data_IF_210532310307
#
_entry.id   IF_210532310307
#
_cell.length_a   1.000
_cell.length_b   1.000
_cell.length_c   1.000
_cell.angle_alpha   90.00
_cell.angle_beta   90.00
_cell.angle_gamma   90.00
#
_symmetry.space_group_name_H-M   'P 1'
#
loop_
_entity.id
_entity.type
_entity.pdbx_description
1 polymer ?
#
# COMPACT_ATOMS: atom_id res chain seq x y z
N UNK A 1 5.11 -13.26 33.34
CA UNK A 1 6.21 -14.18 32.74
C UNK A 1 7.36 -12.82 32.32
N UNK A 2 8.27 -13.47 32.83
CA UNK A 2 9.87 -12.55 32.86
C UNK A 2 10.19 -12.42 30.96
N UNK A 3 10.10 -11.25 30.99
CA UNK A 3 11.27 -11.31 29.62
C UNK A 3 12.79 -11.35 29.89
N UNK A 4 13.17 -11.81 28.84
CA UNK A 4 14.45 -12.58 28.39
C UNK A 4 15.34 -11.41 28.23
N UNK A 5 16.85 -11.98 28.79
CA UNK A 5 17.61 -10.65 28.47
C UNK A 5 18.02 -10.03 26.88
N UNK A 6 17.72 -10.81 26.26
CA UNK A 6 17.73 -10.45 24.70
C UNK A 6 16.79 -9.65 23.93
N UNK A 7 15.50 -9.60 25.00
CA UNK A 7 14.66 -8.91 24.85
C UNK A 7 14.50 -7.42 25.49
N UNK A 8 15.10 -7.19 26.28
CA UNK A 8 15.74 -6.27 27.25
C UNK A 8 16.88 -5.73 26.60
N UNK A 9 17.51 -5.55 25.97
CA UNK A 9 18.67 -5.21 25.19
C UNK A 9 18.19 -5.08 23.57
N UNK A 10 16.95 -5.48 23.08
CA UNK A 10 16.67 -5.25 21.88
C UNK A 10 15.60 -3.67 22.38
N UNK A 11 15.22 -3.86 23.03
CA UNK A 11 14.42 -2.54 23.75
C UNK A 11 15.09 -0.95 23.84
N UNK A 12 16.27 -1.48 25.12
CA UNK A 12 16.98 -0.57 25.34
C UNK A 12 18.17 0.50 23.86
N UNK A 13 18.49 -0.98 23.01
CA UNK A 13 18.47 -0.42 21.33
C UNK A 13 17.55 0.47 20.74
N UNK A 14 16.29 0.27 21.03
CA UNK A 14 15.44 1.13 20.35
C UNK A 14 15.00 2.25 20.97
N UNK A 15 15.25 2.06 21.90
CA UNK A 15 15.34 3.47 23.21
C UNK A 15 16.15 4.32 22.81
N UNK A 16 17.18 3.92 22.81
CA UNK A 16 18.78 4.86 22.54
C UNK A 16 18.31 5.36 20.77
N UNK A 17 17.58 5.03 19.59
CA UNK A 17 17.71 5.72 18.41
C UNK A 17 16.28 6.12 18.37
N UNK A 18 16.04 6.97 19.17
CA UNK A 18 14.85 7.71 19.12
C UNK A 18 14.88 8.89 18.83
N UNK A 19 16.42 9.42 19.55
CA UNK A 19 16.42 11.11 18.89
C UNK A 19 17.41 11.37 17.89
N UNK A 20 16.68 12.29 17.07
CA UNK A 20 16.33 13.15 15.68
C UNK A 20 16.68 11.77 14.47
N UNK A 21 15.48 10.92 14.30
CA UNK A 21 15.89 10.34 12.79
C UNK A 21 15.15 11.37 11.82
N UNK A 22 16.67 11.93 11.27
CA UNK A 22 16.31 12.64 10.05
C UNK A 22 15.24 12.09 9.24
N UNK A 23 14.65 12.99 8.11
CA UNK A 23 13.91 12.84 7.18
C UNK A 23 14.28 12.24 5.86
N UNK A 24 14.69 10.83 5.84
CA UNK A 24 15.32 9.95 4.88
C UNK A 24 14.98 10.73 3.31
N UNK A 25 15.70 11.44 2.59
CA UNK A 25 15.45 12.06 1.42
C UNK A 25 16.40 11.06 0.11
N UNK A 26 15.66 10.28 -0.52
CA UNK A 26 16.69 9.06 -1.24
C UNK A 26 17.35 10.23 -2.26
N UNK A 27 18.55 9.29 -2.25
CA UNK A 27 19.67 9.54 -3.42
C UNK A 27 19.22 9.86 -5.03
N UNK A 28 19.53 10.73 -5.82
CA UNK A 28 19.14 10.92 -7.11
C UNK A 28 19.25 9.86 -7.79
N UNK A 29 17.67 9.16 -8.42
CA UNK A 29 17.48 8.04 -9.27
C UNK A 29 16.70 9.01 -10.51
N UNK A 30 17.01 8.38 -11.52
CA UNK A 30 16.72 9.16 -12.78
C UNK A 30 14.88 9.80 -13.01
N UNK A 31 15.16 10.51 -12.70
CA UNK A 31 13.73 12.20 -12.11
C UNK A 31 12.68 11.41 -13.25
N UNK A 32 11.81 10.99 -12.67
CA UNK A 32 10.45 11.06 -12.91
C UNK A 32 9.63 12.01 -13.06
N UNK A 33 9.52 13.18 -14.15
CA UNK A 33 9.13 14.42 -14.32
C UNK A 33 8.43 15.20 -13.35
N UNK A 34 8.07 15.01 -12.79
CA UNK A 34 7.57 15.30 -11.02
C UNK A 34 8.53 14.70 -9.58
N UNK A 35 10.09 14.16 -10.17
CA UNK A 35 10.43 13.54 -9.14
C UNK A 35 10.68 14.01 -8.03
N UNK A 36 10.73 13.66 -6.58
CA UNK A 36 11.16 14.10 -5.70
C UNK A 36 10.35 14.97 -4.59
N UNK A 37 9.40 15.40 -5.38
CA UNK A 37 7.88 15.81 -4.28
C UNK A 37 7.36 14.87 -3.29
N UNK A 38 7.27 14.87 -2.09
CA UNK A 38 6.70 14.10 -1.68
C UNK A 38 4.79 13.58 -1.85
N UNK A 39 4.54 12.84 -2.05
CA UNK A 39 2.65 12.33 -2.07
C UNK A 39 2.24 12.17 -0.85
N UNK A 40 2.66 11.40 0.06
CA UNK A 40 2.58 12.01 1.40
C UNK A 40 3.44 11.76 2.23
N UNK A 41 3.23 12.90 3.57
CA UNK A 41 4.37 12.90 4.40
C UNK A 41 3.47 12.61 6.31
N UNK A 42 4.57 11.97 6.90
CA UNK A 42 4.28 11.30 8.17
C UNK A 42 4.62 12.37 9.08
N UNK A 43 4.39 12.77 10.12
CA UNK A 43 5.61 13.61 10.91
C UNK A 43 4.51 13.12 12.56
N UNK A 44 5.46 12.59 13.06
CA UNK A 44 4.85 11.86 14.23
C UNK A 44 3.73 11.10 14.52
N UNK A 45 3.94 10.73 13.34
CA UNK A 45 2.51 9.89 13.17
C UNK A 45 2.06 8.88 13.73
N UNK A 46 1.23 8.86 15.03
CA UNK A 46 0.96 7.32 15.85
C UNK A 46 -0.35 7.10 15.35
N UNK A 47 -0.73 5.36 15.22
CA UNK A 47 -1.88 4.91 15.39
C UNK A 47 -2.47 4.07 16.83
N UNK A 48 -3.46 4.17 17.10
CA UNK A 48 -4.08 3.10 18.15
C UNK A 48 -5.25 2.79 18.12
N UNK A 49 -5.41 1.32 18.54
CA UNK A 49 -6.68 0.91 19.31
C UNK A 49 -7.06 0.40 20.60
N UNK A 50 -7.34 2.20 20.80
CA UNK A 50 -7.64 1.62 21.99
C UNK A 50 -6.32 2.01 22.78
N UNK A 51 -6.18 1.57 24.09
CA UNK A 51 -4.75 1.62 24.46
C UNK A 51 -3.43 1.05 23.76
N UNK A 52 -3.93 0.59 22.68
CA UNK A 52 -2.76 0.14 22.21
C UNK A 52 -2.12 1.01 21.11
N UNK A 53 -0.71 1.64 21.35
CA UNK A 53 -0.58 2.14 20.12
C UNK A 53 0.51 1.02 19.00
N UNK A 54 -0.61 0.97 18.19
CA UNK A 54 -0.19 -0.07 16.99
C UNK A 54 0.85 0.52 15.80
N UNK A 55 0.96 1.74 15.37
CA UNK A 55 1.97 2.44 14.99
C UNK A 55 2.82 3.85 16.26
N UNK A 56 3.82 3.67 15.83
CA UNK A 56 4.60 4.94 16.52
C UNK A 56 5.21 5.43 16.11
N UNK A 57 4.90 6.78 16.00
CA UNK A 57 5.99 8.29 15.87
C UNK A 57 6.34 7.90 14.57
N UNK A 58 5.70 7.90 13.15
CA UNK A 58 6.69 7.32 11.98
C UNK A 58 6.66 8.91 11.66
N UNK A 59 7.98 8.67 11.06
CA UNK A 59 8.46 10.08 10.32
C UNK A 59 8.69 9.59 8.71
N UNK A 60 8.03 9.71 8.02
CA UNK A 60 8.25 9.10 6.63
C UNK A 60 7.96 9.81 5.11
N UNK A 61 8.92 10.26 4.44
CA UNK A 61 7.88 10.84 3.16
C UNK A 61 8.06 10.04 1.87
N UNK A 62 6.58 9.78 1.67
CA UNK A 62 6.39 8.70 0.52
C UNK A 62 6.57 9.39 -1.16
N UNK A 63 7.55 9.37 -1.96
CA UNK A 63 7.57 9.96 -2.96
C UNK A 63 6.57 9.42 -4.08
N UNK A 64 5.83 10.52 -5.03
CA UNK A 64 5.29 10.81 -5.92
C UNK A 64 5.92 9.43 -7.13
N UNK A 65 4.93 8.87 -7.47
CA UNK A 65 5.06 8.11 -9.02
C UNK A 65 6.35 6.93 -9.05
N UNK A 66 6.37 6.70 -7.37
CA UNK A 66 7.05 5.27 -7.02
C UNK A 66 6.61 4.30 -6.16
N UNK A 67 7.22 3.48 -6.24
CA UNK A 67 6.66 2.19 -5.99
C UNK A 67 7.62 1.72 -4.35
N UNK A 68 6.67 2.09 -3.20
CA UNK A 68 7.08 1.77 -1.73
C UNK A 68 6.66 0.41 -1.08
N UNK A 69 7.26 -0.70 -1.10
CA UNK A 69 7.12 -1.80 -0.06
C UNK A 69 7.11 -1.27 1.53
N UNK A 70 6.03 -2.29 1.68
CA UNK A 70 5.72 -2.20 3.46
C UNK A 70 6.31 -3.41 3.79
N UNK A 71 7.44 -4.16 4.53
CA UNK A 71 7.41 -5.47 5.29
C UNK A 71 7.79 -5.47 6.57
N UNK A 72 7.77 -6.80 6.98
CA UNK A 72 7.80 -6.77 8.41
C UNK A 72 7.55 -7.96 8.99
N UNK A 73 7.01 -8.38 10.26
CA UNK A 73 6.49 -9.49 10.99
C UNK A 73 5.20 -9.29 11.14
N UNK A 74 4.44 -9.89 11.20
CA UNK A 74 2.92 -10.53 11.34
C UNK A 74 2.45 -9.32 12.86
N UNK A 75 1.65 -8.46 12.57
CA UNK A 75 1.38 -7.52 13.37
C UNK A 75 1.91 -6.50 13.87
N UNK A 76 2.92 -6.43 13.08
CA UNK A 76 3.33 -4.95 13.38
C UNK A 76 3.54 -3.65 13.11
N UNK A 77 2.04 -3.46 12.50
CA UNK A 77 1.72 -2.53 12.01
C UNK A 77 1.41 -1.92 10.26
N UNK A 78 2.15 -2.46 9.61
CA UNK A 78 2.08 -2.28 8.16
C UNK A 78 0.70 -2.05 7.44
N UNK A 79 -0.47 -2.88 7.67
CA UNK A 79 -1.30 -2.85 7.33
C UNK A 79 -2.33 -1.65 8.19
N UNK A 80 -1.78 -1.57 9.00
CA UNK A 80 -2.50 -0.29 10.14
C UNK A 80 -2.18 0.93 9.17
N UNK A 81 -1.23 1.17 9.00
CA UNK A 81 -0.18 2.15 8.63
C UNK A 81 -0.55 2.87 6.97
N UNK A 82 -0.59 1.41 6.34
CA UNK A 82 -1.13 1.23 4.60
C UNK A 82 -2.89 2.05 4.82
N UNK A 83 -3.93 1.51 5.72
CA UNK A 83 -5.05 1.98 6.07
C UNK A 83 -5.42 3.25 6.03
N UNK A 84 -4.43 4.05 6.99
CA UNK A 84 -4.30 5.21 7.85
C UNK A 84 -4.47 6.23 6.18
N UNK A 85 -3.84 5.84 5.43
CA UNK A 85 -3.12 7.08 4.30
C UNK A 85 -4.72 7.33 3.29
N UNK A 86 -5.93 6.38 3.43
CA UNK A 86 -7.06 6.81 2.80
C UNK A 86 -8.12 6.81 3.98
N UNK A 87 -7.66 6.80 5.11
CA UNK A 87 -8.50 6.72 6.24
C UNK A 87 -9.72 5.27 6.70
N UNK A 88 -9.30 4.20 6.27
CA UNK A 88 -10.16 3.17 6.29
C UNK A 88 -10.17 2.78 7.61
N UNK A 89 -9.11 2.94 8.70
CA UNK A 89 -8.76 2.98 9.69
C UNK A 89 -10.07 3.54 10.82
N UNK A 90 -10.91 4.11 10.09
CA UNK A 90 -11.82 5.15 10.91
C UNK A 90 -13.19 4.70 10.52
N UNK A 91 -13.00 3.40 10.11
CA UNK A 91 -14.49 1.91 10.40
C UNK A 91 -14.17 1.43 11.80
N UNK A 92 -13.07 1.31 12.09
CA UNK A 92 -13.06 0.72 13.43
C UNK A 92 -13.13 2.12 14.56
N UNK A 93 -14.05 2.03 15.13
CA UNK A 93 -14.49 3.32 16.40
C UNK A 93 -13.55 3.05 17.44
N UNK A 94 -12.72 2.32 17.84
CA UNK A 94 -11.68 2.67 18.63
C UNK A 94 -10.45 3.01 17.92
N UNK A 95 -10.33 3.27 16.93
CA UNK A 95 -9.18 3.73 16.39
C UNK A 95 -9.25 5.35 15.69
N UNK A 96 -7.83 5.54 16.74
CA UNK A 96 -7.66 7.28 16.60
C UNK A 96 -6.32 7.13 16.52
N UNK A 97 -5.65 8.64 15.81
CA UNK A 97 -4.36 9.05 15.33
C UNK A 97 -4.04 9.98 16.02
N UNK A 98 -2.64 10.43 16.30
CA UNK A 98 -2.21 11.53 16.61
C UNK A 98 -0.72 12.02 15.87
N UNK A 99 -0.38 13.01 16.02
CA UNK A 99 0.90 13.50 14.88
C UNK A 99 -0.11 14.19 13.63
N UNK A 100 0.56 14.26 12.26
CA UNK A 100 0.25 14.84 10.96
C UNK A 100 0.20 13.38 10.40
N UNK A 101 -0.65 13.36 8.92
CA UNK A 101 -0.07 12.57 7.83
C UNK A 101 -0.93 13.21 6.69
N UNK A 102 0.13 13.62 5.86
CA UNK A 102 -0.64 14.68 4.67
C UNK A 102 -0.36 14.02 3.48
N UNK A 103 -1.85 14.70 2.75
CA UNK A 103 -1.66 14.32 1.10
C UNK A 103 -1.39 15.59 0.57
N UNK A 104 -0.21 15.50 -0.34
CA UNK A 104 0.31 17.09 -0.96
C UNK A 104 -0.02 18.31 -0.01
N UNK A 105 0.40 17.85 1.21
CA UNK A 105 0.74 18.68 2.05
C UNK A 105 -0.71 19.09 2.79
N UNK A 106 -1.98 18.50 2.44
CA UNK A 106 -3.10 18.99 3.30
C UNK A 106 -3.31 18.11 4.10
N UNK A 107 -3.54 18.12 5.53
CA UNK A 107 -3.83 17.01 6.32
C UNK A 107 -4.80 16.15 6.28
N UNK A 108 -4.52 14.73 5.90
CA UNK A 108 -5.53 13.82 5.61
C UNK A 108 -6.45 13.42 6.61
N UNK A 109 -6.15 13.85 8.07
CA UNK A 109 -7.00 13.42 9.15
C UNK A 109 -7.67 15.07 9.36
N UNK A 110 -7.27 16.18 8.95
CA UNK A 110 -8.02 17.46 8.83
C UNK A 110 -9.12 17.47 9.36
N UNK A 111 -9.73 18.82 9.51
CA UNK A 111 -11.42 18.93 10.13
C UNK A 111 -12.16 18.70 8.93
N UNK A 112 -11.68 19.46 7.83
CA UNK A 112 -12.53 19.36 6.33
C UNK A 112 -12.14 18.62 5.41
N UNK A 113 -10.86 18.09 5.63
CA UNK A 113 -10.67 16.62 4.93
C UNK A 113 -11.93 16.09 4.38
N UNK A 114 -12.32 15.99 2.99
CA UNK A 114 -13.58 15.30 2.28
C UNK A 114 -13.37 13.81 2.35
N UNK A 115 -13.55 12.88 2.71
CA UNK A 115 -13.26 11.44 2.65
C UNK A 115 -13.35 10.79 1.92
N UNK A 116 -14.51 10.96 1.29
CA UNK A 116 -15.31 10.59 -0.27
C UNK A 116 -14.14 10.90 -1.18
N UNK A 117 -13.99 12.08 -1.24
CA UNK A 117 -13.02 12.91 -2.84
C UNK A 117 -11.49 12.26 -2.43
N UNK A 118 -10.88 12.05 -1.19
CA UNK A 118 -9.56 11.74 -0.38
C UNK A 118 -9.34 9.94 -0.91
N UNK A 119 -10.89 8.75 -0.55
CA UNK A 119 -11.23 7.59 -1.27
C UNK A 119 -11.02 7.27 -2.87
N UNK A 120 -11.34 8.58 -3.37
CA UNK A 120 -11.51 8.42 -5.11
C UNK A 120 -9.74 8.76 -5.61
N UNK A 121 -8.90 9.59 -4.46
CA UNK A 121 -7.54 10.31 -4.98
C UNK A 121 -6.62 8.54 -4.59
N UNK A 122 -7.25 7.64 -3.04
CA UNK A 122 -6.11 6.77 -3.08
C UNK A 122 -6.82 5.59 -2.59
N UNK A 123 -6.44 4.74 -3.91
CA UNK A 123 -7.71 3.65 -4.42
C UNK A 123 -6.60 2.41 -3.28
N UNK A 124 -7.78 0.93 -2.89
CA UNK A 124 -6.61 0.66 -1.80
C UNK A 124 -7.68 -0.76 -2.49
N UNK A 125 -7.01 -1.80 -2.93
CA UNK A 125 -6.68 -3.31 -3.16
C UNK A 125 -6.48 -4.03 -1.87
N UNK A 126 -7.51 -4.90 -1.54
CA UNK A 126 -7.54 -5.73 -0.32
C UNK A 126 -6.40 -6.89 -0.32
N UNK A 127 -6.30 -7.78 0.96
CA UNK A 127 -5.55 -9.24 0.47
C UNK A 127 -7.07 -10.07 -0.08
N UNK A 128 -7.70 -10.15 0.63
CA UNK A 128 -8.69 -11.06 -0.05
C UNK A 128 -9.54 -10.38 -1.43
N UNK A 129 -9.38 -10.86 -2.16
CA UNK A 129 -10.15 -10.39 -3.52
C UNK A 129 -11.65 -10.13 -3.24
N UNK A 130 -12.45 -8.73 -3.31
CA UNK A 130 -13.73 -8.54 -2.62
C UNK A 130 -14.69 -7.77 -3.98
N UNK A 131 -15.26 -8.71 -5.20
CA UNK A 131 -15.47 -8.29 -5.93
C UNK A 131 -16.96 -8.25 -6.13
N UNK A 132 -17.51 -7.28 -6.17
CA UNK A 132 -18.67 -7.28 -5.92
C UNK A 132 -20.18 -8.85 -6.58
N UNK A 133 -21.37 -9.09 -6.12
CA UNK A 133 -21.76 -9.84 -6.60
C UNK A 133 -22.38 -9.54 -7.73
N UNK A 134 -22.25 -8.83 -8.98
CA UNK A 134 -22.34 -7.90 -9.74
C UNK A 134 -21.62 -8.12 -10.97
N UNK A 135 -22.10 -8.21 -12.65
CA UNK A 135 -21.40 -8.43 -13.38
C UNK A 135 -19.68 -7.77 -13.44
N UNK A 136 -19.14 -8.66 -14.43
CA UNK A 136 -17.57 -7.74 -14.70
C UNK A 136 -17.46 -6.40 -14.81
N UNK A 137 -18.32 -6.16 -15.66
CA UNK A 137 -18.70 -4.84 -16.48
C UNK A 137 -19.29 -3.92 -15.21
N UNK A 138 -19.98 -4.59 -14.52
CA UNK A 138 -20.54 -3.55 -13.45
C UNK A 138 -19.64 -3.34 -12.15
N UNK A 139 -18.89 -4.18 -11.93
CA UNK A 139 -17.92 -4.01 -11.10
C UNK A 139 -17.13 -2.67 -11.24
N UNK A 140 -16.40 -3.06 -12.51
CA UNK A 140 -15.56 -1.58 -12.22
C UNK A 140 -16.53 -0.54 -12.61
N UNK A 141 -17.53 -0.47 -13.50
CA UNK A 141 -18.36 0.93 -13.74
C UNK A 141 -19.09 1.48 -12.95
N UNK A 142 -18.88 0.52 -11.20
CA UNK A 142 -19.52 1.01 -10.37
C UNK A 142 -18.63 2.49 -9.30
N UNK A 143 -17.69 2.77 -9.81
CA UNK A 143 -17.11 3.87 -9.34
C UNK A 143 -17.39 5.31 -10.31
N UNK A 144 -17.26 4.57 -11.43
CA UNK A 144 -17.17 6.28 -12.00
C UNK A 144 -18.88 6.84 -12.08
N UNK A 145 -19.66 5.51 -12.48
CA UNK A 145 -20.84 5.87 -12.09
C UNK A 145 -21.60 6.65 -10.79
N UNK A 146 -20.99 5.90 -9.34
CA UNK A 146 -20.95 6.85 -8.29
C UNK A 146 -20.82 8.79 -8.59
N UNK A 147 -19.27 8.58 -9.32
CA UNK A 147 -19.31 9.71 -9.49
C UNK A 147 -19.72 10.61 -10.71
N UNK A 148 -20.55 10.39 -10.88
CA UNK A 148 -21.73 10.72 -11.68
C UNK A 148 -21.30 10.60 -13.44
N UNK A 149 -20.61 9.67 -14.10
CA UNK A 149 -20.58 9.04 -15.10
C UNK A 149 -21.27 8.20 -14.77
N UNK A 150 -22.59 8.72 -16.40
CA UNK A 150 -23.79 7.91 -16.38
C UNK A 150 -24.09 7.35 -18.16
N UNK A 151 -23.25 7.80 -19.09
CA UNK A 151 -22.71 7.54 -20.83
C UNK A 151 -22.33 6.53 -20.72
N UNK A 152 -23.25 5.61 -20.96
CA UNK A 152 -22.51 4.08 -21.88
C UNK A 152 -21.55 3.88 -22.52
N UNK A 153 -21.26 4.67 -23.29
CA UNK A 153 -20.06 4.42 -24.60
C UNK A 153 -18.81 4.97 -23.26
N UNK A 154 -19.23 5.75 -22.93
CA UNK A 154 -17.77 6.27 -21.70
C UNK A 154 -17.71 5.35 -20.91
N UNK A 155 -19.09 4.90 -20.15
CA UNK A 155 -18.28 3.74 -19.09
C UNK A 155 -17.47 2.57 -19.95
N UNK A 156 -17.95 1.99 -21.40
CA UNK A 156 -17.49 1.00 -21.92
C UNK A 156 -16.07 1.50 -21.93
N UNK A 157 -15.91 2.53 -22.74
CA UNK A 157 -14.42 2.67 -22.59
C UNK A 157 -13.38 3.21 -21.45
N UNK A 158 -14.37 3.36 -20.25
CA UNK A 158 -13.53 3.18 -18.74
C UNK A 158 -13.06 1.29 -18.62
N UNK A 159 -14.21 1.00 -18.56
CA UNK A 159 -13.86 -0.76 -18.26
C UNK A 159 -13.37 -1.41 -18.98
N UNK A 160 -12.86 -1.54 -20.87
CA UNK A 160 -12.15 -1.68 -21.09
C UNK A 160 -10.62 -1.39 -21.20
N UNK A 161 -10.60 -0.29 -20.69
CA UNK A 161 -8.99 0.93 -20.69
C UNK A 161 -8.48 0.23 -19.04
N UNK A 162 -9.64 -0.22 -18.22
CA UNK A 162 -8.93 -0.66 -16.94
C UNK A 162 -8.63 -2.25 -16.61
N UNK A 163 -9.82 -2.72 -17.46
CA UNK A 163 -9.28 -4.46 -17.68
C UNK A 163 -7.92 -4.48 -18.44
N UNK A 164 -7.71 -3.80 -19.46
CA UNK A 164 -6.49 -3.59 -20.27
C UNK A 164 -4.93 -3.39 -19.24
N UNK A 165 -5.56 -2.18 -18.45
CA UNK A 165 -4.72 -2.09 -17.16
C UNK A 165 -4.01 -3.08 -16.61
N UNK A 166 -5.41 -3.73 -16.24
CA UNK A 166 -5.38 -4.86 -15.05
C UNK A 166 -5.06 -6.10 -15.79
N UNK A 167 -4.28 -6.05 -16.98
CA UNK A 167 -3.73 -7.58 -17.45
C UNK A 167 -5.04 -8.70 -17.55
N UNK A 168 -6.30 -8.25 -17.70
CA UNK A 168 -7.79 -8.75 -17.73
C UNK A 168 -8.38 -9.02 -19.10
N UNK A 169 -8.20 -7.86 -19.62
CA UNK A 169 -9.15 -8.01 -21.06
C UNK A 169 -9.74 -8.94 -21.62
N UNK A 170 -8.27 -9.92 -22.07
CA UNK A 170 -8.08 -10.79 -22.90
C UNK A 170 -9.14 -12.16 -22.55
N UNK A 171 -9.05 -12.08 -20.96
CA UNK A 171 -9.39 -13.45 -20.47
C UNK A 171 -11.10 -13.33 -20.22
N UNK A 172 -11.61 -11.94 -20.20
CA UNK A 172 -12.90 -11.59 -19.70
C UNK A 172 -13.96 -10.69 -20.66
N UNK A 173 -13.66 -10.60 -21.78
CA UNK A 173 -13.80 -9.43 -23.03
C UNK A 173 -15.46 -10.07 -23.55
N UNK A 174 -15.11 -11.51 -23.67
CA UNK A 174 -16.44 -11.90 -24.30
C UNK A 174 -17.76 -12.48 -23.19
N UNK A 175 -17.06 -11.80 -21.86
CA UNK A 175 -17.86 -12.22 -20.75
C UNK A 175 -18.23 -11.51 -19.47
N UNK A 176 -18.34 -9.61 -20.37
CA UNK A 176 -18.11 -8.79 -19.23
C UNK A 176 -19.51 -8.92 -18.73
N UNK A 177 -20.48 -9.48 -18.95
CA UNK A 177 -21.90 -9.74 -18.16
C UNK A 177 -22.17 -10.37 -17.39
N UNK A 178 -21.08 -11.70 -16.96
CA UNK A 178 -21.46 -12.13 -16.33
C UNK A 178 -20.54 -12.36 -14.62
N UNK A 179 -20.71 -12.99 -13.75
CA UNK A 179 -20.72 -12.60 -12.15
C UNK A 179 -19.53 -12.98 -12.02
N UNK A 180 -18.84 -11.61 -11.64
CA UNK A 180 -17.62 -11.67 -11.21
C UNK A 180 -17.31 -12.69 -10.12
N UNK A 181 -18.01 -13.14 -9.50
CA UNK A 181 -17.63 -14.60 -8.68
C UNK A 181 -17.05 -15.45 -9.10
N UNK A 182 -17.42 -16.06 -10.26
CA UNK A 182 -17.13 -16.84 -11.20
C UNK A 182 -15.80 -16.92 -11.75
N UNK A 183 -14.89 -15.63 -11.37
CA UNK A 183 -13.69 -16.05 -11.52
C UNK A 183 -12.64 -16.08 -10.91
N UNK A 184 -11.53 -17.08 -10.88
CA UNK A 184 -10.36 -17.78 -10.28
C UNK A 184 -9.94 -16.50 -9.28
N UNK A 185 -9.11 -16.99 -8.49
CA UNK A 185 -9.05 -16.09 -7.26
C UNK A 185 -7.90 -15.05 -7.65
N UNK A 186 -7.35 -15.21 -8.75
CA UNK A 186 -5.87 -14.23 -9.45
C UNK A 186 -7.09 -13.47 -10.69
N UNK A 187 -7.57 -13.59 -11.28
CA UNK A 187 -8.91 -12.95 -11.90
C UNK A 187 -9.65 -12.05 -11.05
N UNK A 188 -10.30 -12.29 -9.84
CA UNK A 188 -11.32 -11.87 -9.07
C UNK A 188 -9.93 -10.29 -8.74
N UNK A 189 -8.52 -11.10 -7.78
CA UNK A 189 -7.76 -9.89 -7.43
C UNK A 189 -7.45 -8.85 -8.78
N UNK A 190 -7.33 -8.99 -10.06
CA UNK A 190 -6.74 -8.20 -10.76
C UNK A 190 -8.33 -7.54 -11.70
N UNK A 191 -9.26 -8.00 -11.02
CA UNK A 191 -10.62 -7.94 -11.23
C UNK A 191 -10.72 -6.04 -10.35
N UNK A 192 -10.40 -6.48 -8.85
CA UNK A 192 -10.41 -5.06 -7.70
C UNK A 192 -9.40 -4.05 -8.28
N UNK A 193 -8.45 -4.54 -8.89
CA UNK A 193 -7.33 -3.64 -9.06
C UNK A 193 -8.17 -2.66 -10.36
N UNK A 194 -8.37 -3.48 -11.49
CA UNK A 194 -9.36 -2.82 -12.73
C UNK A 194 -10.23 -1.80 -12.14
N UNK A 195 -10.86 -2.33 -11.15
CA UNK A 195 -12.12 -1.51 -10.41
C UNK A 195 -11.74 0.16 -9.77
N UNK A 196 -10.30 -0.54 -9.03
CA UNK A 196 -9.49 0.31 -8.72
C UNK A 196 -9.11 1.57 -9.34
N UNK A 197 -8.76 1.22 -10.63
CA UNK A 197 -7.88 2.11 -11.56
C UNK A 197 -8.88 2.88 -12.41
N UNK A 198 -10.56 2.64 -12.22
CA UNK A 198 -11.30 2.97 -12.90
C UNK A 198 -11.82 4.41 -12.66
N UNK A 199 -11.52 4.58 -11.45
CA UNK A 199 -11.75 6.19 -10.86
C UNK A 199 -10.59 7.14 -10.64
N UNK A 200 -9.74 6.28 -11.71
CA UNK A 200 -7.92 7.20 -11.89
C UNK A 200 -7.65 7.75 -10.50
N UNK A 201 -7.12 6.82 -9.75
CA UNK A 201 -6.41 7.40 -8.29
C UNK A 201 -5.06 7.89 -8.46
N UNK A 202 -4.41 8.73 -7.62
CA UNK A 202 -3.56 9.24 -7.84
C UNK A 202 -2.50 8.04 -6.97
N UNK A 203 -3.41 7.33 -5.89
CA UNK A 203 -2.16 6.41 -5.42
C UNK A 203 -3.08 5.11 -5.05
N UNK A 204 -2.35 3.98 -5.48
CA UNK A 204 -2.89 2.74 -5.28
C UNK A 204 -2.13 1.82 -3.94
N UNK A 205 -2.86 1.34 -3.53
CA UNK A 205 -2.66 1.04 -1.71
C UNK A 205 -3.17 -0.77 -2.33
N UNK A 206 -1.83 -1.66 -2.05
CA UNK A 206 -2.02 -2.78 -2.24
C UNK A 206 -2.48 -3.88 -0.91
N UNK A 207 -2.54 -4.28 -0.09
CA UNK A 207 -2.70 -5.02 1.28
C UNK A 207 -2.47 -6.56 1.01
N UNK A 208 -0.83 -6.94 0.82
CA UNK A 208 -0.93 -8.15 0.47
C UNK A 208 -1.46 -8.83 -0.70
N UNK A 209 -1.76 -8.35 -1.99
CA UNK A 209 -2.12 -8.37 -2.87
C UNK A 209 -2.12 -9.72 -3.60
N UNK A 210 -0.83 -10.63 -3.48
CA UNK A 210 -0.77 -11.98 -3.75
C UNK A 210 -0.42 -12.94 -2.89
N UNK A 211 -0.91 -12.38 -1.74
CA UNK A 211 -0.77 -13.58 -0.35
C UNK A 211 -1.52 -15.19 -0.69
N UNK A 212 -2.48 -15.52 -1.42
CA UNK A 212 -3.82 -16.12 -1.55
C UNK A 212 -3.65 -17.00 -3.14
N UNK A 213 -2.79 -16.47 -3.60
CA UNK A 213 -2.37 -16.40 -5.13
C UNK A 213 -1.21 -17.38 -5.81
N UNK A 214 -1.93 -18.47 -6.85
CA UNK A 214 -0.82 -19.27 -6.96
C UNK A 214 0.70 -18.22 -7.70
N UNK A 215 1.70 -18.94 -7.94
CA UNK A 215 2.76 -18.59 -8.84
C UNK A 215 2.64 -17.72 -9.52
N UNK A 216 1.59 -18.34 -10.56
CA UNK A 216 1.55 -17.92 -12.19
C UNK A 216 0.62 -16.55 -12.06
N UNK A 217 -0.49 -16.46 -11.04
CA UNK A 217 -1.25 -15.56 -10.86
C UNK A 217 -0.51 -14.36 -10.11
N UNK A 218 0.45 -15.02 -9.57
CA UNK A 218 1.26 -13.73 -8.51
C UNK A 218 2.51 -12.77 -9.75
N UNK A 219 2.69 -13.76 -10.11
CA UNK A 219 3.74 -12.65 -11.44
C UNK A 219 2.92 -12.00 -11.99
N UNK A 220 1.57 -12.08 -12.83
CA UNK A 220 0.96 -11.35 -13.76
C UNK A 220 0.39 -9.88 -12.48
N UNK A 221 0.56 -10.11 -11.55
CA UNK A 221 0.11 -8.75 -10.04
C UNK A 221 1.45 -8.40 -9.85
N UNK A 222 2.76 -8.79 -9.50
CA UNK A 222 4.11 -8.45 -10.13
C UNK A 222 4.14 -7.59 -11.49
N UNK A 223 3.98 -7.68 -12.35
CA UNK A 223 4.04 -7.33 -13.80
C UNK A 223 2.94 -6.40 -13.98
N UNK A 224 1.91 -6.43 -13.71
CA UNK A 224 0.92 -5.28 -13.57
C UNK A 224 1.54 -4.08 -12.42
N UNK A 225 2.22 -4.26 -11.46
CA UNK A 225 3.02 -3.14 -10.59
C UNK A 225 3.78 -2.44 -11.38
N UNK A 226 4.67 -3.60 -12.29
CA UNK A 226 5.29 -2.95 -13.01
C UNK A 226 5.26 -2.01 -14.25
N UNK A 227 4.30 -2.70 -14.54
CA UNK A 227 3.49 -1.53 -16.08
C UNK A 227 3.00 0.01 -15.30
N UNK A 228 2.52 -0.09 -14.08
CA UNK A 228 1.52 0.79 -13.32
C UNK A 228 2.99 2.14 -12.77
N UNK A 229 4.30 1.73 -12.60
CA UNK A 229 4.93 2.05 -12.09
C UNK A 229 5.38 3.33 -12.94
N UNK A 230 5.43 4.73 -12.36
CA UNK A 230 6.11 5.75 -13.28
C UNK A 230 4.45 6.68 -13.41
N UNK A 231 3.40 5.88 -13.56
CA UNK A 231 2.42 6.30 -13.85
C UNK A 231 1.38 6.72 -11.90
N UNK A 232 1.61 6.02 -11.54
CA UNK A 232 0.90 5.67 -10.13
C UNK A 232 2.27 5.71 -9.15
N UNK A 233 1.50 6.28 -8.14
CA UNK A 233 2.38 5.94 -6.49
C UNK A 233 1.75 4.77 -6.21
N UNK A 234 2.37 4.37 -5.91
CA UNK A 234 2.03 1.97 -5.26
C UNK A 234 2.73 2.32 -4.11
N UNK A 235 1.91 1.83 -2.78
CA UNK A 235 2.49 1.14 -1.48
C UNK A 235 2.13 -0.56 -2.11
N UNK A 236 2.92 -1.10 -1.18
CA UNK A 236 2.53 -2.24 -1.50
C UNK A 236 2.86 -3.17 0.18
N UNK A 237 1.92 -3.58 1.14
CA UNK A 237 1.93 -4.39 2.09
C UNK A 237 2.99 -5.90 1.61
N UNK A 238 3.24 -6.55 1.59
CA UNK A 238 3.95 -7.78 1.24
C UNK A 238 4.51 -8.84 2.62
N UNK A 239 4.57 -9.90 3.23
CA UNK A 239 5.73 -10.34 3.83
C UNK A 239 6.64 -11.47 3.11
N UNK A 240 6.75 -11.24 1.77
CA UNK A 240 7.27 -11.77 1.02
C UNK A 240 8.49 -10.80 0.41
N UNK A 241 9.72 -11.26 0.79
CA UNK A 241 10.95 -10.12 0.82
C UNK A 241 11.10 -10.24 -0.34
N UNK A 242 11.46 -11.47 -0.89
CA UNK A 242 11.53 -11.47 -2.98
C UNK A 242 11.00 -10.60 -3.86
N UNK A 243 9.78 -10.85 -3.27
CA UNK A 243 8.55 -9.68 -4.08
C UNK A 243 8.92 -8.31 -3.52
N UNK A 244 8.90 -7.95 -2.41
CA UNK A 244 9.23 -6.56 -2.13
C UNK A 244 10.86 -6.39 -3.08
N UNK A 245 11.50 -6.95 -2.81
CA UNK A 245 12.92 -6.65 -3.66
C UNK A 245 12.54 -6.63 -5.23
N UNK A 246 12.01 -7.36 -5.66
CA UNK A 246 11.43 -7.27 -7.31
C UNK A 246 10.79 -5.90 -7.69
N UNK A 247 9.81 -6.00 -7.00
CA UNK A 247 8.48 -5.11 -7.17
C UNK A 247 8.78 -3.05 -6.92
N UNK A 248 9.68 -3.16 -5.75
CA UNK A 248 9.75 -1.83 -4.66
C UNK A 248 10.96 -0.81 -5.56
N UNK A 249 10.77 -0.09 -5.46
CA UNK A 249 12.22 1.49 -5.88
C UNK A 249 12.43 1.80 -3.98
N UNK A 250 11.28 1.28 -2.84
CA UNK A 250 11.59 2.18 -1.55
C UNK A 250 11.51 1.13 -0.81
N UNK A 251 11.72 0.81 0.47
CA UNK A 251 11.08 -0.24 1.83
C UNK A 251 11.33 0.20 2.69
N UNK A 252 10.12 0.03 3.25
CA UNK A 252 9.72 0.89 4.86
C UNK A 252 10.07 -0.89 5.43
N UNK A 253 10.95 -0.72 6.60
CA UNK A 253 10.30 -1.98 7.22
C UNK A 253 9.76 -2.00 8.77
N UNK A 254 8.81 -2.24 8.95
CA UNK A 254 8.26 -2.21 10.08
C UNK A 254 8.60 -3.47 11.46
N UNK A 255 8.91 -2.78 12.70
CA UNK A 255 9.19 -3.67 13.60
C UNK A 255 8.18 -3.65 14.87
N UNK A 256 7.34 -4.21 15.52
CA UNK A 256 6.77 -3.99 17.08
C UNK A 256 6.24 -2.41 16.73
N UNK A 257 5.55 -2.26 15.84
CA UNK A 257 4.92 -0.36 15.93
C UNK A 257 5.53 0.63 15.01
N UNK A 258 7.27 0.35 14.99
CA UNK A 258 8.06 1.21 14.82
C UNK A 258 8.36 0.77 13.38
N UNK A 259 8.75 1.89 12.56
CA UNK A 259 8.74 2.41 11.43
C UNK A 259 10.62 2.03 11.71
N UNK A 260 11.49 1.08 11.22
CA UNK A 260 12.72 0.77 11.67
C UNK A 260 13.56 1.96 10.78
N UNK A 261 13.46 0.55 9.29
CA UNK A 261 14.55 1.53 8.62
C UNK A 261 13.23 1.69 7.24
N UNK A 262 14.02 2.90 6.44
CA UNK A 262 13.30 3.13 5.23
C UNK A 262 14.71 3.60 4.36
N UNK A 263 14.28 2.84 2.86
CA UNK A 263 15.27 3.24 2.11
C UNK A 263 15.34 2.73 0.98
N UNK A 264 16.04 3.04 0.15
CA UNK A 264 16.02 2.56 -1.80
C UNK A 264 16.38 1.25 -1.27
N UNK A 265 15.24 0.03 -1.94
CA UNK A 265 15.27 -1.24 -1.87
C UNK A 265 16.42 -2.18 -1.99
N UNK A 266 17.02 -1.72 -2.94
CA UNK A 266 18.52 -2.57 -3.27
C UNK A 266 19.07 -1.64 -1.97
N UNK A 267 19.58 -0.60 -1.20
CA UNK A 267 20.60 -0.76 -0.38
C UNK A 267 19.69 -1.31 0.69
N UNK A 268 18.16 -1.47 1.21
CA UNK A 268 18.11 -1.86 2.51
C UNK A 268 17.90 -3.63 2.24
N UNK A 269 18.34 -3.84 1.13
CA UNK A 269 17.99 -6.12 0.82
C UNK A 269 19.60 -6.27 0.82
N UNK A 270 20.56 -5.21 0.71
CA UNK A 270 22.44 -5.20 0.53
C UNK A 270 23.08 -4.81 1.07
N UNK A 271 22.68 -3.94 2.30
CA UNK A 271 23.34 -2.88 3.29
C UNK A 271 22.78 -2.31 3.70
N UNK A 272 21.62 -3.35 4.83
CA UNK A 272 20.67 -2.11 5.68
C UNK A 272 21.55 -1.73 6.57
N UNK A 273 20.98 -0.54 7.38
CA UNK A 273 21.53 -0.27 8.24
C UNK A 273 21.93 0.01 9.83
N UNK A 274 20.32 -0.48 10.48
CA UNK A 274 20.27 -1.39 11.02
C UNK A 274 20.15 -2.63 11.25
N UNK A 275 20.14 -3.05 12.55
CA UNK A 275 20.86 -4.52 12.64
C UNK A 275 19.29 -5.54 12.52
N UNK A 276 18.56 -4.60 13.53
CA UNK A 276 17.24 -5.56 13.36
C UNK A 276 16.68 -5.86 11.57
N UNK A 277 16.67 -5.04 10.84
CA UNK A 277 16.78 -5.26 9.43
C UNK A 277 17.34 -5.88 8.84
N UNK A 278 18.79 -6.38 9.29
CA UNK A 278 19.07 -7.11 8.19
C UNK A 278 19.24 -8.87 8.90
N UNK A 279 19.16 -8.67 10.66
CA UNK A 279 18.44 -9.80 10.86
C UNK A 279 17.19 -10.55 10.38
N UNK A 280 16.16 -9.48 10.42
CA UNK A 280 14.76 -10.21 9.35
C UNK A 280 15.50 -10.30 7.93
N UNK A 281 16.00 -9.96 7.15
CA UNK A 281 15.96 -10.01 6.05
C UNK A 281 17.25 -11.23 5.64
N UNK A 282 18.39 -11.73 6.50
CA UNK A 282 18.88 -12.33 6.88
C UNK A 282 17.70 -13.99 7.70
N UNK A 283 16.87 -13.68 7.91
CA UNK A 283 16.35 -14.99 8.10
C UNK A 283 16.62 -15.54 9.70
N UNK A 284 17.51 -14.15 10.44
CA UNK A 284 18.07 -14.75 11.72
C UNK A 284 17.04 -14.36 12.92
N UNK A 285 15.81 -13.84 12.59
CA UNK A 285 14.86 -13.26 13.14
C UNK A 285 14.41 -14.41 14.10
N UNK A 286 14.80 -14.84 15.13
CA UNK A 286 13.83 -15.78 15.84
C UNK A 286 13.30 -15.29 16.78
#
# INVERSE_FOLDING_TARGET
>A
MQMTAGEKEAREVAAQSGANREIFLPPERQRVKDGGKPHVSAKNFSIFYGDFEAVKKVNADILSKYVTAIIGPSGCGKSTFLRAINRMNDLIPSCYTTGTLMFYGEDIYGRFTDEVQLRKKIGMVFQKPNPFPKSIFDNIAYGPRLHGVNDKKTLEEIVEKSLLKAALWDEVKDRLDRNALGLSGGQQQRLCVARTLAVEPEILLLDEPTSALDPKATAKIEDLIEELRGSYTILIVTHNMQQASRVSDYTMFYYEGDLVEYAPTKQLFTNPRDQVTEDYITGRFS
#
